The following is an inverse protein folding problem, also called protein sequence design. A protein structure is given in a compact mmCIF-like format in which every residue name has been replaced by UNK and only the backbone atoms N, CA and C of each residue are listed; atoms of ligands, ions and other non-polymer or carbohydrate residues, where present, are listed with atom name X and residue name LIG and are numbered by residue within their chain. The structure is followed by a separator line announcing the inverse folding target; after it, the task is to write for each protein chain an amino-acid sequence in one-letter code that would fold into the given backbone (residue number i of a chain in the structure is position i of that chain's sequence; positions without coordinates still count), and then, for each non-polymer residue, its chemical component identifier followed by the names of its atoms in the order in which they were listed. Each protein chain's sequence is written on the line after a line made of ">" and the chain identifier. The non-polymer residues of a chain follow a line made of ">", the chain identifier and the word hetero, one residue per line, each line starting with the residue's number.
data_IF_557299288021
#
_entry.id   IF_557299288021
#
_cell.length_a   1.000
_cell.length_b   1.000
_cell.length_c   1.000
_cell.angle_alpha   90.00
_cell.angle_beta   90.00
_cell.angle_gamma   90.00
#
_symmetry.space_group_name_H-M   'P 1'
#
loop_
_entity.id
_entity.type
_entity.pdbx_description
1 polymer ?
#
# COMPACT_ATOMS: atom_id res chain seq x y z
N UNK A 1 -18.62 16.74 -0.04
CA UNK A 1 -18.16 17.36 1.64
C UNK A 1 -19.18 17.84 2.29
N UNK A 2 -19.32 19.25 1.95
CA UNK A 2 -20.21 20.45 2.35
C UNK A 2 -22.01 19.82 2.44
N UNK A 3 -22.13 19.62 0.98
CA UNK A 3 -23.55 19.14 1.00
C UNK A 3 -24.04 18.14 1.66
N UNK A 4 -23.12 16.83 1.92
CA UNK A 4 -23.15 16.01 2.92
C UNK A 4 -23.36 16.77 4.98
N UNK A 5 -22.58 17.43 5.40
CA UNK A 5 -21.87 17.74 6.07
C UNK A 5 -23.24 18.62 6.43
N UNK A 6 -23.87 18.86 6.23
CA UNK A 6 -25.49 19.52 6.36
C UNK A 6 -26.43 18.54 6.94
N UNK A 7 -26.35 17.09 6.36
CA UNK A 7 -27.06 16.14 6.40
C UNK A 7 -27.29 15.38 7.41
N UNK A 8 -25.68 14.55 6.87
CA UNK A 8 -25.64 13.25 8.26
C UNK A 8 -24.42 12.86 8.29
N UNK A 9 -23.31 13.68 9.09
CA UNK A 9 -22.17 13.35 9.54
C UNK A 9 -21.72 11.90 9.96
N UNK A 10 -22.35 11.11 11.19
CA UNK A 10 -22.13 9.95 11.82
C UNK A 10 -23.58 9.69 12.48
N UNK A 11 -23.60 8.27 12.27
CA UNK A 11 -24.83 8.09 13.67
C UNK A 11 -24.03 6.66 13.83
N UNK A 12 -24.92 6.02 14.67
CA UNK A 12 -24.50 4.55 14.81
C UNK A 12 -24.39 3.29 13.90
N UNK A 13 -22.88 2.34 14.43
CA UNK A 13 -23.56 1.56 12.98
C UNK A 13 -24.27 0.37 13.17
N UNK A 14 -25.29 0.63 14.43
CA UNK A 14 -26.53 -0.16 14.12
C UNK A 14 -27.59 0.54 13.46
N UNK A 15 -27.69 1.17 12.53
CA UNK A 15 -28.38 1.85 11.59
C UNK A 15 -27.90 2.04 9.89
N UNK A 16 -28.61 1.35 8.89
CA UNK A 16 -28.12 1.77 7.78
C UNK A 16 -28.27 3.01 7.01
N UNK A 17 -27.43 3.57 6.15
CA UNK A 17 -27.71 4.68 5.83
C UNK A 17 -27.03 4.75 4.49
N UNK A 18 -27.54 5.72 3.19
CA UNK A 18 -27.53 5.61 2.13
C UNK A 18 -26.50 5.80 1.67
N UNK A 19 -25.57 6.97 2.06
CA UNK A 19 -24.14 6.69 1.66
C UNK A 19 -22.97 5.88 2.07
N UNK A 20 -23.11 5.07 2.90
CA UNK A 20 -22.81 3.85 3.78
C UNK A 20 -23.11 2.73 2.93
N UNK A 21 -24.08 2.26 2.78
CA UNK A 21 -24.42 1.56 1.50
C UNK A 21 -23.84 1.74 0.09
N UNK A 22 -23.80 2.86 -0.53
CA UNK A 22 -23.68 3.24 -2.31
C UNK A 22 -21.86 3.33 -2.06
N UNK A 23 -21.87 3.08 -0.84
CA UNK A 23 -19.85 3.16 -0.78
C UNK A 23 -19.78 1.93 -0.88
N UNK A 24 -20.26 0.78 0.05
CA UNK A 24 -19.77 -0.84 -0.08
C UNK A 24 -19.71 -1.14 -1.03
N UNK A 25 -21.44 -1.14 -1.91
CA UNK A 25 -21.43 -1.40 -3.21
C UNK A 25 -20.64 -1.15 -4.41
N UNK A 26 -20.24 0.28 -4.68
CA UNK A 26 -19.18 0.74 -5.51
C UNK A 26 -17.97 0.47 -5.09
N UNK A 27 -17.17 -0.15 -3.92
CA UNK A 27 -16.05 -0.61 -3.67
C UNK A 27 -16.05 -2.11 -3.88
N UNK A 28 -17.17 -2.51 -3.69
CA UNK A 28 -17.24 -4.31 -4.13
C UNK A 28 -17.01 -4.41 -5.60
N UNK A 29 -17.86 -3.40 -5.82
CA UNK A 29 -17.96 -3.59 -8.29
C UNK A 29 -16.91 -3.16 -8.20
N UNK A 30 -15.67 -1.95 -8.28
CA UNK A 30 -14.54 -2.20 -8.85
C UNK A 30 -13.18 -2.69 -8.31
N UNK A 31 -13.80 -3.48 -7.32
CA UNK A 31 -12.79 -4.00 -6.25
C UNK A 31 -12.48 -5.93 -6.83
N UNK A 32 -13.76 -6.29 -6.82
CA UNK A 32 -14.44 -7.52 -7.24
C UNK A 32 -14.36 -8.41 -5.95
N UNK A 33 -14.56 -7.72 -4.87
CA UNK A 33 -14.35 -8.13 -3.60
C UNK A 33 -15.33 -8.62 -3.04
N UNK A 34 -16.27 -9.70 -2.66
CA UNK A 34 -17.74 -9.64 -2.14
C UNK A 34 -18.13 -9.13 -0.68
N UNK A 35 -17.13 -8.68 0.16
CA UNK A 35 -17.30 -8.10 1.53
C UNK A 35 -15.93 -7.04 1.58
N UNK A 36 -16.61 -5.92 2.66
CA UNK A 36 -15.66 -4.71 2.75
C UNK A 36 -16.03 -4.67 4.34
N UNK A 37 -14.75 -4.13 4.88
CA UNK A 37 -15.23 -4.04 6.60
C UNK A 37 -14.37 -2.29 6.32
N UNK A 38 -14.97 -1.49 6.47
CA UNK A 38 -14.47 -0.37 6.83
C UNK A 38 -14.28 0.43 7.97
N UNK A 39 -12.73 0.92 8.12
CA UNK A 39 -12.60 1.82 9.35
C UNK A 39 -11.96 2.87 9.11
N UNK A 40 -10.79 3.89 9.51
CA UNK A 40 -10.41 5.04 9.52
C UNK A 40 -9.21 5.22 8.87
N UNK A 41 -8.29 4.71 9.95
CA UNK A 41 -6.43 4.52 9.42
C UNK A 41 -6.13 3.36 8.56
N UNK A 42 -5.86 3.40 7.70
CA UNK A 42 -4.29 2.13 7.25
C UNK A 42 -4.45 1.43 8.15
N UNK A 43 -3.58 2.15 9.46
CA UNK A 43 -3.20 0.87 10.62
C UNK A 43 -4.47 0.25 10.96
N UNK A 44 -5.64 0.49 11.04
CA UNK A 44 -7.15 -0.03 11.82
C UNK A 44 -7.18 -1.26 10.53
N UNK A 45 -7.11 -0.72 9.59
CA UNK A 45 -7.23 -1.70 7.95
C UNK A 45 -6.57 -2.63 8.46
N UNK A 46 -5.18 -2.74 8.42
CA UNK A 46 -4.35 -3.93 8.79
C UNK A 46 -4.72 -4.60 9.73
N UNK A 47 -4.82 -3.74 10.94
CA UNK A 47 -5.09 -4.74 11.91
C UNK A 47 -6.51 -5.91 12.19
N UNK A 48 -7.58 -5.03 10.88
CA UNK A 48 -8.67 -5.60 10.78
C UNK A 48 -8.00 -6.77 9.63
N UNK A 49 -7.31 -7.00 9.17
CA UNK A 49 -6.57 -7.91 8.14
C UNK A 49 -6.30 -9.11 8.98
N UNK A 50 -5.43 -8.58 10.03
CA UNK A 50 -4.73 -9.46 10.55
C UNK A 50 -5.53 -10.13 11.51
N UNK A 51 -6.74 -9.58 12.32
CA UNK A 51 -8.08 -10.22 12.63
C UNK A 51 -8.63 -11.30 11.89
N UNK A 52 -8.72 -10.80 10.24
CA UNK A 52 -9.34 -12.04 10.02
C UNK A 52 -8.72 -13.29 9.14
N UNK A 53 -7.31 -13.03 9.52
CA UNK A 53 -6.20 -13.73 8.95
C UNK A 53 -6.79 -14.82 9.78
N UNK A 54 -5.88 -14.57 11.11
CA UNK A 54 -6.04 -15.42 12.21
C UNK A 54 -7.77 -16.05 12.61
N UNK A 55 -8.37 -15.33 12.72
CA UNK A 55 -9.76 -16.39 12.27
C UNK A 55 -10.03 -17.23 11.21
N UNK A 56 -9.82 -17.52 10.41
CA UNK A 56 -9.68 -18.03 9.29
C UNK A 56 -8.73 -18.92 9.42
N UNK A 57 -7.40 -18.82 10.18
CA UNK A 57 -6.99 -19.44 10.39
C UNK A 57 -7.13 -20.82 11.56
N UNK A 58 -7.52 -20.42 12.50
CA UNK A 58 -8.75 -21.09 13.69
C UNK A 58 -9.73 -22.09 13.20
N UNK A 59 -10.52 -21.47 12.18
CA UNK A 59 -11.56 -21.44 11.89
C UNK A 59 -12.11 -22.47 10.61
N UNK A 60 -11.35 -21.93 9.67
CA UNK A 60 -11.27 -22.69 8.29
C UNK A 60 -9.60 -23.94 8.18
N UNK A 61 -9.13 -22.90 8.43
CA UNK A 61 -7.88 -23.86 8.18
C UNK A 61 -7.40 -25.19 9.85
N UNK A 62 -8.28 -24.86 10.67
CA UNK A 62 -7.82 -25.56 12.01
C UNK A 62 -6.78 -25.79 12.36
N UNK A 63 -5.82 -24.40 12.08
CA UNK A 63 -5.01 -23.51 13.24
C UNK A 63 -4.99 -24.26 14.99
N UNK A 64 -4.77 -24.81 15.19
CA UNK A 64 -4.72 -24.11 16.87
C UNK A 64 -5.05 -23.37 17.52
N UNK A 65 -5.68 -22.45 18.56
CA UNK A 65 -5.97 -21.60 18.91
C UNK A 65 -4.96 -20.87 19.76
N UNK A 66 -4.57 -19.63 18.88
CA UNK A 66 -3.44 -18.39 19.55
C UNK A 66 -1.82 -19.19 18.78
N UNK A 67 -1.78 -20.22 17.64
CA UNK A 67 -0.68 -19.97 16.95
C UNK A 67 -0.89 -19.83 15.63
N UNK A 68 -2.03 -19.12 15.08
CA UNK A 68 -1.84 -18.67 14.08
C UNK A 68 -0.34 -17.82 13.62
N UNK A 69 -0.08 -18.22 12.35
CA UNK A 69 1.14 -16.85 12.12
C UNK A 69 0.58 -16.50 11.02
N UNK A 70 1.42 -15.16 10.81
CA UNK A 70 1.23 -13.82 9.52
C UNK A 70 2.92 -14.13 9.05
N UNK A 71 3.40 -13.98 7.80
CA UNK A 71 4.85 -14.05 6.98
C UNK A 71 4.49 -12.16 6.46
N UNK A 72 5.18 -11.59 7.04
CA UNK A 72 5.53 -10.42 6.11
C UNK A 72 6.90 -10.02 5.43
N UNK A 73 6.86 -9.21 4.66
CA UNK A 73 8.15 -8.68 4.14
C UNK A 73 9.47 -8.05 5.20
N UNK A 74 10.43 -8.39 4.73
CA UNK A 74 11.53 -7.22 4.98
C UNK A 74 11.27 -5.80 4.51
N UNK A 75 11.93 -4.71 5.56
CA UNK A 75 11.29 -3.58 4.68
C UNK A 75 9.91 -3.12 4.85
N UNK A 76 9.14 -3.73 5.17
CA UNK A 76 7.41 -3.13 5.35
C UNK A 76 7.37 -2.49 6.51
N UNK A 77 6.25 -1.26 5.78
CA UNK A 77 5.18 -0.28 6.53
C UNK A 77 3.88 -0.39 6.18
N UNK A 78 2.89 -1.01 7.71
CA UNK A 78 1.55 -1.30 7.31
C UNK A 78 1.09 -0.66 8.63
N UNK A 79 1.87 0.55 9.11
CA UNK A 79 1.30 1.34 9.94
C UNK A 79 2.15 1.41 11.58
N UNK A 80 1.74 1.97 12.76
CA UNK A 80 2.46 2.09 13.58
C UNK A 80 1.98 1.98 14.93
N UNK A 81 0.75 0.86 14.97
CA UNK A 81 0.00 0.44 16.48
C UNK A 81 1.19 -0.81 16.97
N UNK A 82 0.53 -1.17 18.32
CA UNK A 82 1.65 -1.81 18.95
C UNK A 82 1.76 -3.05 18.08
N UNK A 83 0.61 -4.03 17.91
CA UNK A 83 0.35 -5.22 16.60
C UNK A 83 1.61 -4.66 15.68
N UNK A 84 1.29 -3.62 14.93
CA UNK A 84 1.80 -3.23 13.66
C UNK A 84 3.73 -3.67 13.75
N UNK A 85 3.81 -2.77 14.63
CA UNK A 85 5.44 -2.39 14.71
C UNK A 85 6.31 -3.68 15.49
N UNK A 86 5.42 -4.78 15.44
CA UNK A 86 6.06 -6.33 16.19
C UNK A 86 6.89 -6.62 15.09
N UNK A 87 6.38 -6.44 14.15
CA UNK A 87 7.09 -7.31 13.00
C UNK A 87 7.76 -6.08 12.08
N UNK A 88 7.89 -4.81 12.43
CA UNK A 88 8.48 -3.66 11.71
C UNK A 88 9.70 -4.27 11.69
N UNK A 89 10.42 -4.38 10.21
CA UNK A 89 12.41 -4.68 10.28
C UNK A 89 13.04 -3.16 10.68
N UNK A 90 11.96 -1.88 10.77
CA UNK A 90 12.84 -0.85 10.86
C UNK A 90 12.76 -0.64 12.97
N UNK A 91 14.46 -0.74 13.01
CA UNK A 91 14.64 -0.73 14.83
C UNK A 91 13.94 0.74 15.12
N UNK A 92 13.85 1.80 14.60
CA UNK A 92 13.43 3.54 15.20
C UNK A 92 11.83 2.89 14.98
N UNK A 93 10.98 2.32 14.60
CA UNK A 93 9.60 1.89 14.61
C UNK A 93 9.53 1.25 16.17
N UNK A 94 10.25 0.53 16.59
CA UNK A 94 10.30 -0.90 17.31
C UNK A 94 10.85 -0.20 18.85
N UNK A 95 11.95 0.51 18.87
CA UNK A 95 12.88 0.64 19.79
C UNK A 95 11.82 1.32 21.13
N UNK A 96 11.91 1.24 22.85
CA UNK A 96 10.55 1.34 23.58
C UNK A 96 9.49 0.99 23.43
N UNK A 97 9.03 0.16 22.40
CA UNK A 97 7.16 0.02 22.34
C UNK A 97 7.36 -1.16 22.78
N UNK A 98 8.00 -2.49 23.28
CA UNK A 98 7.76 -3.66 23.53
C UNK A 98 6.48 -3.53 24.70
N UNK A 99 6.21 -5.08 24.71
CA UNK A 99 6.20 -6.21 24.34
C UNK A 99 5.50 -6.20 23.47
N UNK A 100 6.46 -7.27 22.65
CA UNK A 100 5.92 -7.07 21.24
C UNK A 100 4.56 -8.71 20.86
N UNK A 101 4.13 -8.08 19.77
CA UNK A 101 2.36 -9.08 19.73
C UNK A 101 2.76 -10.48 19.26
N UNK A 102 3.29 -11.70 19.30
CA UNK A 102 3.59 -12.64 18.61
C UNK A 102 2.57 -12.95 17.46
N UNK A 103 3.59 -13.91 16.86
CA UNK A 103 2.63 -14.26 15.30
C UNK A 103 3.09 -14.10 14.67
N UNK A 104 4.52 -13.49 14.21
CA UNK A 104 4.91 -13.07 12.79
C UNK A 104 6.10 -13.55 12.49
N UNK A 105 6.62 -13.66 11.51
CA UNK A 105 7.57 -14.33 10.70
C UNK A 105 8.30 -12.87 9.74
N UNK A 106 9.17 -12.90 9.34
CA UNK A 106 9.93 -11.77 8.15
C UNK A 106 10.69 -13.01 7.06
N UNK A 107 10.26 -12.54 5.99
CA UNK A 107 10.77 -12.92 4.84
C UNK A 107 11.70 -11.54 3.96
N UNK A 108 12.00 -11.94 3.15
CA UNK A 108 13.07 -11.21 2.08
C UNK A 108 12.05 -10.95 0.66
N UNK A 109 11.85 -9.62 0.91
CA UNK A 109 11.17 -9.01 -0.45
C UNK A 109 11.92 -8.87 -1.68
N UNK A 110 11.39 -9.00 -2.59
CA UNK A 110 11.99 -8.84 -3.94
C UNK A 110 12.07 -7.48 -4.59
N UNK A 111 13.30 -6.74 -4.67
CA UNK A 111 13.77 -5.92 -5.23
C UNK A 111 14.86 -4.97 -3.87
N UNK A 112 15.23 -6.21 -2.61
CA UNK A 112 16.50 -6.04 -2.08
C UNK A 112 17.20 -6.78 -2.53
N UNK A 113 17.05 -7.94 -3.42
CA UNK A 113 17.58 -8.88 -4.19
C UNK A 113 17.62 -8.31 -5.31
N UNK A 114 18.94 -7.97 -6.04
CA UNK A 114 19.63 -7.62 -7.73
C UNK A 114 19.23 -8.60 -8.16
N UNK A 115 17.86 -9.28 -8.24
CA UNK A 115 17.33 -9.93 -9.40
C UNK A 115 17.05 -9.79 -10.24
N UNK A 116 17.82 -10.27 -11.34
CA UNK A 116 17.39 -10.09 -13.20
C UNK A 116 16.55 -10.52 -13.39
N UNK A 117 15.62 -11.59 -13.13
CA UNK A 117 14.57 -12.62 -13.13
C UNK A 117 14.22 -12.88 -12.02
N UNK A 118 12.81 -13.25 -11.94
CA UNK A 118 11.90 -14.29 -11.16
C UNK A 118 12.54 -14.94 -10.67
N UNK A 119 12.78 -16.18 -11.77
CA UNK A 119 13.73 -17.81 -11.59
C UNK A 119 14.62 -17.39 -10.98
N UNK A 120 15.51 -16.13 -11.01
CA UNK A 120 16.83 -16.26 -9.78
C UNK A 120 16.72 -15.17 -8.80
N UNK A 121 15.35 -14.88 -8.40
CA UNK A 121 14.73 -14.39 -7.33
C UNK A 121 14.39 -15.20 -5.85
N UNK A 122 15.74 -15.01 -4.88
CA UNK A 122 15.80 -15.68 -3.45
C UNK A 122 14.45 -15.45 -2.96
N UNK A 123 13.92 -14.62 -2.83
CA UNK A 123 12.46 -14.13 -2.11
C UNK A 123 11.57 -15.18 -1.96
N UNK A 124 10.74 -15.87 -3.26
CA UNK A 124 9.88 -17.02 -2.67
C UNK A 124 10.31 -17.97 -2.31
N UNK A 125 11.66 -17.82 -2.33
CA UNK A 125 11.98 -19.23 -1.72
C UNK A 125 12.22 -18.98 0.35
N UNK A 126 12.56 -17.29 0.48
CA UNK A 126 12.18 -17.00 2.00
C UNK A 126 11.06 -17.20 2.28
N UNK A 127 10.38 -16.66 1.60
CA UNK A 127 8.66 -16.75 1.94
C UNK A 127 8.21 -18.28 2.62
N UNK A 128 9.03 -18.99 1.29
CA UNK A 128 8.56 -20.73 1.19
C UNK A 128 9.48 -21.24 2.52
N UNK A 129 10.22 -21.13 2.90
CA UNK A 129 11.10 -21.77 4.22
C UNK A 129 10.51 -20.62 5.35
N UNK A 130 9.81 -20.41 5.43
CA UNK A 130 9.15 -19.40 6.60
C UNK A 130 7.61 -19.99 6.81
N UNK A 131 7.16 -20.74 6.26
CA UNK A 131 5.67 -21.42 6.09
C UNK A 131 5.85 -22.64 6.82
N UNK A 132 4.99 -23.05 7.78
CA UNK A 132 4.04 -24.22 8.45
C UNK A 132 2.69 -24.18 8.43
N UNK A 133 2.92 -25.25 9.38
CA UNK A 133 1.31 -25.78 9.37
C UNK A 133 0.56 -24.44 9.88
N UNK A 134 1.63 -23.61 11.02
CA UNK A 134 0.77 -22.67 11.47
C UNK A 134 0.17 -21.24 10.46
N UNK A 135 0.95 -21.36 9.51
CA UNK A 135 0.69 -20.15 8.80
C UNK A 135 -0.60 -19.88 8.24
N UNK A 136 -1.31 -18.93 8.58
CA UNK A 136 -2.20 -18.97 7.90
C UNK A 136 -2.13 -17.63 6.70
N UNK A 137 -1.49 -16.54 6.72
CA UNK A 137 -1.17 -15.66 5.95
C UNK A 137 0.28 -15.26 5.43
N UNK A 138 0.51 -14.16 4.37
CA UNK A 138 1.21 -13.62 3.81
C UNK A 138 0.51 -12.20 3.80
N UNK A 139 1.74 -11.77 4.23
CA UNK A 139 0.94 -9.86 4.04
C UNK A 139 2.52 -8.77 3.97
N UNK A 140 1.33 -8.41 2.72
CA UNK A 140 2.94 -7.78 1.85
C UNK A 140 2.39 -6.42 1.42
N UNK A 141 2.69 -5.50 0.83
CA UNK A 141 2.94 -4.40 -0.15
C UNK A 141 3.34 -4.77 -1.35
N UNK A 142 2.61 -4.57 -2.53
CA UNK A 142 2.87 -4.96 -3.90
C UNK A 142 4.00 -4.05 -4.55
N UNK A 143 4.28 -2.78 -4.05
CA UNK A 143 4.95 -2.28 -4.00
C UNK A 143 5.22 -1.86 -2.61
N UNK A 144 6.99 -1.90 -2.10
CA UNK A 144 7.20 -1.04 -1.13
C UNK A 144 7.35 0.27 -0.93
N UNK A 145 6.42 1.34 -0.25
CA UNK A 145 6.73 2.71 -0.60
C UNK A 145 7.49 3.17 0.31
N UNK A 146 7.55 3.05 1.54
CA UNK A 146 8.34 3.75 2.80
C UNK A 146 10.10 2.98 3.07
N UNK A 147 10.01 1.87 1.97
CA UNK A 147 11.28 1.30 2.15
C UNK A 147 12.43 1.64 0.50
N UNK A 148 11.73 2.53 -0.32
CA UNK A 148 12.45 3.39 -0.97
C UNK A 148 11.76 3.24 -2.48
N UNK A 149 10.61 3.22 -2.65
CA UNK A 149 9.57 2.45 -3.97
C UNK A 149 10.23 1.43 -4.46
N UNK A 150 10.43 -0.05 -3.81
CA UNK A 150 10.96 -1.01 -4.29
C UNK A 150 9.88 -1.47 -4.46
N UNK A 151 10.52 -1.79 -6.28
CA UNK A 151 9.20 -2.22 -7.14
C UNK A 151 9.55 -3.29 -7.36
N UNK A 152 8.79 -5.14 -7.09
CA UNK A 152 9.74 -6.08 -7.58
C UNK A 152 9.82 -6.62 -9.58
N UNK A 153 10.37 -7.82 -9.12
CA UNK A 153 10.81 -7.97 -10.21
C UNK A 153 9.02 -8.78 -11.22
N UNK A 154 8.89 -8.07 -12.55
CA UNK A 154 7.76 -8.83 -13.13
C UNK A 154 7.79 -10.55 -12.55
N UNK A 155 6.55 -10.51 -12.60
CA UNK A 155 5.95 -12.28 -11.79
C UNK A 155 6.50 -12.58 -10.50
N UNK A 156 6.58 -11.81 -9.84
CA UNK A 156 6.85 -12.18 -8.32
C UNK A 156 5.44 -11.92 -7.22
N UNK A 157 4.73 -11.32 -7.65
CA UNK A 157 3.08 -11.42 -7.38
C UNK A 157 2.64 -12.54 -7.38
N UNK A 158 2.77 -12.86 -9.00
CA UNK A 158 1.89 -14.15 -9.59
C UNK A 158 2.89 -15.70 -8.75
N UNK A 159 3.85 -15.26 -8.49
CA UNK A 159 4.84 -16.72 -7.75
C UNK A 159 4.13 -16.48 -6.27
N UNK A 160 4.24 -15.32 -5.52
CA UNK A 160 4.07 -15.26 -4.32
C UNK A 160 2.21 -15.88 -4.26
N UNK A 161 1.40 -15.35 -5.34
CA UNK A 161 0.38 -16.03 -5.30
C UNK A 161 0.35 -17.58 -5.47
N UNK A 162 0.65 -17.97 -6.50
CA UNK A 162 1.24 -20.01 -6.86
C UNK A 162 1.56 -20.19 -5.18
N UNK A 163 2.47 -19.75 -4.66
CA UNK A 163 2.89 -20.23 -3.00
C UNK A 163 1.75 -20.13 -2.41
N UNK A 164 1.28 -19.18 -2.44
CA UNK A 164 -0.33 -18.96 -0.98
C UNK A 164 -1.30 -20.03 -1.44
N UNK A 165 -1.31 -20.31 -3.07
CA UNK A 165 -2.38 -21.28 -3.49
C UNK A 165 -1.94 -22.86 -2.71
N UNK A 166 -1.18 -23.13 -3.20
CA UNK A 166 -0.58 -24.27 -2.78
C UNK A 166 -0.39 -25.47 -1.41
N UNK A 167 -0.14 -23.87 -0.53
CA UNK A 167 0.02 -23.95 0.92
C UNK A 167 -1.24 -23.63 1.10
N UNK A 168 -2.40 -23.48 0.97
CA UNK A 168 -3.51 -23.17 1.61
C UNK A 168 -3.78 -22.01 2.23
N UNK A 169 -3.22 -20.76 2.27
CA UNK A 169 -2.99 -19.68 2.88
C UNK A 169 -2.97 -18.44 1.97
N UNK A 170 -3.61 -17.58 3.19
CA UNK A 170 -3.90 -16.21 2.80
C UNK A 170 -3.10 -15.02 1.76
N UNK A 171 -3.11 -14.89 0.52
CA UNK A 171 -2.35 -13.52 -0.01
C UNK A 171 -3.27 -12.28 0.26
N UNK A 172 -2.60 -11.51 1.02
CA UNK A 172 -2.92 -10.37 1.57
C UNK A 172 -2.10 -9.10 1.40
N UNK A 173 -2.68 -7.98 0.34
CA UNK A 173 -2.24 -7.10 -0.67
C UNK A 173 -2.24 -5.67 0.61
N UNK A 174 -1.33 -5.08 1.46
CA UNK A 174 -1.82 -3.61 1.36
C UNK A 174 -1.47 -2.50 0.38
N UNK A 175 -2.64 -2.18 0.01
CA UNK A 175 -2.55 -0.69 -1.25
C UNK A 175 -2.88 0.54 -0.57
N UNK A 176 -2.78 0.41 1.02
CA UNK A 176 -2.94 1.71 0.85
C UNK A 176 -1.87 2.89 0.43
N UNK A 177 -0.97 2.76 -0.04
CA UNK A 177 -0.23 3.65 -0.90
C UNK A 177 -0.19 3.36 -1.81
N UNK A 178 -0.42 1.99 -2.95
CA UNK A 178 -0.35 1.49 -4.25
C UNK A 178 -1.40 1.72 -4.92
N UNK A 179 -2.49 1.48 -4.55
CA UNK A 179 -4.05 1.65 -4.87
C UNK A 179 -4.42 3.01 -5.17
N UNK A 180 -5.80 2.87 -5.54
CA UNK A 180 -6.11 3.96 -6.28
C UNK A 180 -5.69 4.85 -7.12
N UNK A 181 -4.87 4.01 -8.34
CA UNK A 181 -4.76 4.70 -9.71
C UNK A 181 -3.10 5.07 -9.43
N UNK A 182 -2.37 5.05 -7.96
CA UNK A 182 -1.04 6.04 -8.11
C UNK A 182 -0.16 5.24 -8.88
N UNK A 183 -0.30 3.86 -9.53
CA UNK A 183 0.71 2.80 -10.12
C UNK A 183 0.32 2.86 -11.64
N UNK A 184 -0.58 3.66 -12.27
CA UNK A 184 -1.24 3.50 -13.50
C UNK A 184 -2.32 2.86 -13.67
N UNK A 185 -2.73 1.68 -12.74
CA UNK A 185 -3.67 0.75 -12.26
C UNK A 185 -4.60 0.88 -11.55
N UNK A 186 -5.99 0.89 -12.11
CA UNK A 186 -6.99 0.84 -10.34
C UNK A 186 -6.21 0.71 -8.76
N UNK A 187 -5.53 -0.73 -8.70
CA UNK A 187 -4.81 -1.31 -8.21
C UNK A 187 -3.60 -1.87 -8.51
N UNK A 188 -2.46 -1.91 -7.94
CA UNK A 188 -1.22 -2.70 -8.16
C UNK A 188 -1.24 -4.14 -8.44
N UNK A 189 -2.01 -4.72 -7.60
CA UNK A 189 -1.98 -6.47 -8.12
C UNK A 189 -2.56 -7.19 -9.61
N UNK A 190 -2.82 -5.33 -10.31
CA UNK A 190 -3.70 -6.06 -11.24
C UNK A 190 -2.61 -6.07 -12.82
N UNK A 191 -1.23 -5.26 -12.33
CA UNK A 191 -0.37 -5.06 -13.49
C UNK A 191 0.22 -6.70 -13.52
N UNK A 192 -0.12 -7.83 -12.44
CA UNK A 192 0.35 -9.57 -12.95
C UNK A 192 -0.59 -9.96 -12.88
N UNK A 193 -1.88 -9.18 -13.02
CA UNK A 193 -3.47 -10.14 -13.32
C UNK A 193 -4.26 -11.11 -12.14
N UNK A 194 -3.18 -11.47 -10.86
CA UNK A 194 -3.55 -11.45 -9.83
C UNK A 194 -4.73 -11.30 -9.04
N UNK A 195 -5.27 -11.82 -8.14
CA UNK A 195 -6.18 -12.26 -7.24
C UNK A 195 -5.72 -12.26 -6.02
N UNK A 196 -5.86 -11.11 -5.05
CA UNK A 196 -5.16 -11.72 -3.47
C UNK A 196 -6.57 -12.30 -3.09
N UNK A 197 -6.19 -12.65 -1.67
CA UNK A 197 -7.55 -13.54 -0.81
C UNK A 197 -8.00 -11.99 0.33
N UNK A 198 -7.23 -11.10 0.52
CA UNK A 198 -7.17 -10.19 0.84
C UNK A 198 -6.95 -9.06 0.01
N UNK A 199 -7.69 -7.30 0.36
CA UNK A 199 -7.12 -6.24 0.08
C UNK A 199 -7.55 -4.66 1.15
N UNK A 200 -6.13 -4.05 1.44
CA UNK A 200 -6.23 -3.49 2.64
C UNK A 200 -6.29 -2.08 1.48
N UNK A 201 -6.92 -1.42 1.65
CA UNK A 201 -6.94 0.37 1.29
C UNK A 201 -7.28 1.43 2.35
N UNK A 202 -6.56 2.53 1.77
CA UNK A 202 -6.55 4.01 2.29
C UNK A 202 -6.29 5.22 2.14
N UNK A 203 -5.32 5.91 2.59
CA UNK A 203 -5.20 7.22 2.29
C UNK A 203 -5.61 7.92 1.23
N UNK A 204 -5.91 7.49 -0.37
CA UNK A 204 -6.37 8.22 -1.23
C UNK A 204 -7.58 7.92 -1.24
N UNK A 205 -8.39 6.96 -0.77
CA UNK A 205 -9.54 6.34 -0.69
C UNK A 205 -10.51 7.56 -0.06
N UNK A 206 -10.03 8.24 0.75
CA UNK A 206 -10.67 9.48 1.58
C UNK A 206 -10.66 10.84 0.70
N UNK A 207 -10.30 10.97 -0.44
CA UNK A 207 -9.97 11.84 -0.96
C UNK A 207 -8.84 13.06 -0.97
N UNK A 208 -8.13 12.99 -0.21
CA UNK A 208 -7.10 14.04 0.46
C UNK A 208 -8.03 14.62 1.28
N UNK A 209 -9.43 14.71 2.01
CA UNK A 209 -10.20 15.17 2.62
C UNK A 209 -10.39 14.59 4.23
N UNK A 210 -10.68 13.03 4.61
CA UNK A 210 -11.37 12.61 5.39
C UNK A 210 -10.14 11.37 5.63
N UNK A 211 -10.20 10.94 6.76
CA UNK A 211 -9.66 9.01 6.94
C UNK A 211 -11.05 8.65 6.79
N UNK A 212 -10.64 7.20 5.59
CA UNK A 212 -11.42 6.24 5.72
C UNK A 212 -10.11 5.22 5.14
N UNK A 213 -10.83 3.93 5.37
CA UNK A 213 -9.94 2.47 4.96
C UNK A 213 -10.63 1.58 4.84
N UNK A 214 -10.85 0.45 4.34
CA UNK A 214 -10.80 -0.78 4.31
C UNK A 214 -10.32 -1.84 4.13
N UNK A 215 -10.93 -2.96 4.66
CA UNK A 215 -9.96 -4.63 4.41
C UNK A 215 -11.18 -5.42 3.76
N UNK A 216 -10.86 -5.22 2.52
CA UNK A 216 -11.86 -6.05 1.11
C UNK A 216 -11.31 -7.62 1.36
N UNK A 217 -12.32 -8.54 1.45
CA UNK A 217 -11.64 -10.07 1.13
C UNK A 217 -13.04 -10.67 0.56
N UNK A 218 -13.22 -11.98 0.57
CA UNK A 218 -14.25 -13.11 0.51
C UNK A 218 -15.18 -13.47 1.43
N UNK A 219 -16.27 -13.81 0.94
CA UNK A 219 -17.58 -13.90 2.20
C UNK A 219 -16.82 -14.82 2.62
N UNK A 220 -16.31 -15.97 2.48
CA UNK A 220 -15.75 -17.25 3.46
C UNK A 220 -14.87 -16.44 4.55
N UNK A 221 -13.52 -15.28 4.56
CA UNK A 221 -13.19 -15.17 4.84
C UNK A 221 -13.69 -13.85 6.22
N UNK A 222 -14.50 -13.68 5.80
CA UNK A 222 -15.71 -12.26 6.43
C UNK A 222 -16.31 -12.98 7.10
N UNK A 223 -17.18 -13.92 6.91
CA UNK A 223 -17.82 -14.02 7.63
C UNK A 223 -17.50 -15.16 9.39
N UNK A 224 -16.48 -15.30 9.29
CA UNK A 224 -15.82 -15.36 10.42
C UNK A 224 -15.89 -14.41 12.01
N UNK A 225 -16.17 -12.93 11.27
CA UNK A 225 -16.40 -11.89 11.89
C UNK A 225 -17.99 -11.97 12.09
N UNK A 226 -18.26 -12.25 13.65
CA UNK A 226 -19.62 -12.51 14.28
C UNK A 226 -19.64 -10.72 14.80
N UNK A 227 -21.20 -10.60 15.02
CA UNK A 227 -21.80 -9.27 15.03
C UNK A 227 -20.61 -9.31 16.75
N UNK A 228 -20.55 -7.69 16.81
CA UNK A 228 -20.10 -7.14 17.79
C UNK A 228 -18.46 -7.57 17.78
N UNK A 229 -18.18 -8.78 17.30
CA UNK A 229 -16.27 -9.59 17.29
C UNK A 229 -15.35 -8.25 16.96
N UNK A 230 -15.85 -7.39 16.12
CA UNK A 230 -14.88 -6.43 15.40
C UNK A 230 -15.59 -4.79 14.90
N UNK A 231 -15.16 -4.07 15.11
CA UNK A 231 -15.64 -2.73 14.40
C UNK A 231 -14.92 -1.70 14.65
N UNK A 232 -15.62 -0.47 14.25
CA UNK A 232 -15.27 0.99 14.23
C UNK A 232 -16.27 1.93 14.90
N UNK A 233 -16.32 2.63 15.61
CA UNK A 233 -17.46 3.91 16.15
C UNK A 233 -17.35 4.91 14.92
N UNK A 234 -16.45 4.77 14.00
CA UNK A 234 -16.23 6.02 13.02
C UNK A 234 -16.11 5.40 11.25
N UNK A 235 -15.89 4.18 11.69
CA UNK A 235 -15.38 3.35 10.39
C UNK A 235 -16.71 3.22 9.48
N UNK A 236 -16.83 3.84 8.14
CA UNK A 236 -17.75 4.15 7.49
C UNK A 236 -19.04 4.74 7.39
N UNK A 237 -18.66 6.13 7.67
CA UNK A 237 -19.54 7.14 9.01
C UNK A 237 -20.01 7.69 7.19
N UNK A 238 -21.21 8.20 7.43
CA UNK A 238 -21.73 8.81 6.15
C UNK A 238 -20.94 9.69 5.07
N UNK A 239 -20.58 10.61 6.27
CA UNK A 239 -19.87 11.99 5.72
C UNK A 239 -18.59 10.76 5.20
N UNK A 240 -17.88 10.36 5.10
CA UNK A 240 -16.93 9.94 4.85
C UNK A 240 -16.98 8.73 3.58
N UNK A 241 -17.57 7.84 3.46
CA UNK A 241 -18.18 6.99 2.44
C UNK A 241 -18.70 8.03 1.36
N UNK A 242 -19.78 9.45 1.39
CA UNK A 242 -19.79 10.00 0.77
C UNK A 242 -19.06 10.69 0.06
N UNK A 243 -17.79 11.10 0.51
CA UNK A 243 -16.26 11.86 0.23
C UNK A 243 -15.80 10.35 -0.38
N UNK A 244 -15.58 9.22 -0.13
CA UNK A 244 -14.91 8.01 -0.34
C UNK A 244 -15.23 8.10 -1.82
N UNK A 245 -16.73 8.03 -1.56
CA UNK A 245 -17.54 7.37 -3.07
C UNK A 245 -17.28 8.55 -4.40
N UNK A 246 -16.80 9.43 -4.26
CA UNK A 246 -17.06 10.80 -4.97
C UNK A 246 -15.23 10.66 -5.64
N UNK A 247 -14.12 10.53 -4.15
CA UNK A 247 -12.82 10.07 -4.71
C UNK A 247 -12.76 9.01 -5.94
N UNK A 248 -13.62 7.71 -5.78
CA UNK A 248 -13.65 6.88 -6.19
C UNK A 248 -14.10 7.17 -7.85
N UNK A 249 -15.48 7.69 -7.92
CA UNK A 249 -15.82 8.56 -8.92
C UNK A 249 -15.17 9.12 -9.70
N UNK A 250 -14.27 10.41 -9.44
CA UNK A 250 -12.90 11.10 -10.09
C UNK A 250 -11.89 9.94 -10.85
N UNK A 251 -12.05 8.78 -9.96
CA UNK A 251 -10.74 8.34 -10.68
C UNK A 251 -10.65 8.23 -12.36
N UNK A 252 -12.26 7.44 -12.40
CA UNK A 252 -12.65 7.13 -13.37
C UNK A 252 -13.48 8.25 -15.04
N UNK A 253 -13.87 9.15 -14.00
CA UNK A 253 -14.85 10.77 -14.49
C UNK A 253 -13.42 11.42 -15.32
N UNK A 254 -12.00 12.18 -14.37
CA UNK A 254 -11.53 12.55 -14.77
C UNK A 254 -10.11 11.81 -15.83
N UNK A 255 -10.08 10.57 -15.85
CA UNK A 255 -8.91 9.71 -16.20
C UNK A 255 -7.85 9.32 -16.08
N UNK A 256 -7.98 9.30 -13.92
CA UNK A 256 -6.72 10.25 -13.63
C UNK A 256 -5.64 8.25 -13.36
N UNK A 257 -6.79 7.55 -13.51
CA UNK A 257 -5.85 6.34 -13.37
C UNK A 257 -4.75 6.40 -14.71
N UNK A 258 -5.03 6.53 -16.23
CA UNK A 258 -4.52 6.41 -17.18
C UNK A 258 -3.99 7.62 -17.15
N UNK A 259 -3.75 9.02 -16.96
CA UNK A 259 -3.24 9.78 -16.16
C UNK A 259 -2.03 9.37 -15.81
N UNK A 260 -2.03 8.93 -14.27
CA UNK A 260 -1.13 8.50 -13.75
C UNK A 260 -0.06 7.34 -14.49
N UNK A 261 -0.87 6.45 -15.62
CA UNK A 261 0.13 5.54 -16.07
C UNK A 261 1.16 6.54 -17.38
N UNK A 262 0.42 7.31 -18.41
CA UNK A 262 1.13 8.32 -19.19
C UNK A 262 2.19 8.85 -18.64
N UNK A 263 1.64 10.03 -17.72
CA UNK A 263 2.65 10.98 -16.71
C UNK A 263 3.93 10.11 -16.03
N UNK A 264 3.54 8.82 -15.58
CA UNK A 264 4.10 8.27 -14.87
C UNK A 264 5.50 7.72 -15.90
N UNK A 265 5.18 7.36 -16.56
CA UNK A 265 6.05 6.85 -17.99
C UNK A 265 7.10 8.04 -18.54
N UNK A 266 5.97 8.92 -18.56
CA UNK A 266 6.90 9.87 -19.21
C UNK A 266 7.78 10.68 -18.10
N UNK A 267 7.48 10.34 -16.85
CA UNK A 267 8.29 11.35 -15.62
C UNK A 267 9.57 10.23 -15.05
N UNK A 268 9.45 9.42 -15.27
CA UNK A 268 10.50 8.13 -15.04
C UNK A 268 11.57 8.27 -16.22
N UNK A 269 10.85 7.75 -17.66
CA UNK A 269 12.18 8.46 -18.73
C UNK A 269 12.20 9.27 -18.69
N UNK A 270 11.98 10.74 -18.01
CA UNK A 270 12.97 11.88 -18.24
C UNK A 270 13.83 12.03 -16.75
N UNK A 271 13.56 11.57 -15.77
CA UNK A 271 14.29 10.67 -14.74
C UNK A 271 15.57 10.60 -15.02
N UNK A 272 15.35 8.91 -15.71
CA UNK A 272 16.48 8.53 -15.83
C UNK A 272 17.38 9.06 -17.38
N UNK A 273 16.68 9.92 -17.85
CA UNK A 273 18.17 10.53 -18.64
C UNK A 273 18.60 11.84 -18.28
N UNK A 274 18.36 12.14 -16.83
CA UNK A 274 19.48 13.23 -15.95
C UNK A 274 20.60 12.43 -16.11
N UNK A 275 21.30 13.31 -16.62
CA UNK A 275 22.70 12.46 -16.38
C UNK A 275 23.37 13.49 -15.18
N UNK A 276 23.72 12.84 -14.17
CA UNK A 276 24.65 13.00 -12.71
C UNK A 276 24.82 11.88 -12.13
N UNK A 277 25.85 12.09 -11.78
CA UNK A 277 27.07 11.35 -10.74
C UNK A 277 26.44 10.83 -9.56
N UNK A 278 25.52 11.66 -8.67
CA UNK A 278 24.86 11.14 -7.47
C UNK A 278 23.90 9.90 -8.11
N UNK A 279 22.82 10.11 -9.03
CA UNK A 279 22.33 9.56 -9.26
C UNK A 279 22.56 7.54 -9.44
N UNK A 280 21.93 7.10 -8.74
CA UNK A 280 22.14 5.34 -8.43
C UNK A 280 21.10 4.50 -9.57
N UNK A 281 19.91 5.01 -8.97
CA UNK A 281 18.74 4.54 -9.65
C UNK A 281 18.04 5.02 -9.84
N UNK A 282 16.99 5.03 -11.02
CA UNK A 282 15.77 5.41 -10.72
C UNK A 282 14.63 4.20 -11.21
N UNK A 283 13.65 3.96 -10.47
CA UNK A 283 12.93 2.79 -10.26
C UNK A 283 11.79 3.78 -9.98
N UNK A 284 10.02 2.82 -10.37
CA UNK A 284 8.82 2.88 -10.01
C UNK A 284 8.24 2.82 -10.90
N UNK A 285 6.63 2.90 -10.50
CA UNK A 285 5.63 2.62 -11.73
C UNK A 285 4.50 3.48 -11.61
N UNK A 286 3.93 4.21 -12.22
CA UNK A 286 2.88 5.28 -12.60
C UNK A 286 3.40 6.58 -12.17
N UNK A 287 2.47 7.21 -11.36
CA UNK A 287 3.20 8.25 -11.10
C UNK A 287 3.57 8.00 -9.18
N UNK A 288 4.55 7.29 -9.01
CA UNK A 288 5.41 6.99 -7.49
C UNK A 288 6.80 6.63 -8.14
N UNK A 289 7.58 7.40 -7.92
CA UNK A 289 8.78 6.97 -8.42
C UNK A 289 10.22 7.42 -7.18
N UNK A 290 10.74 6.61 -7.01
CA UNK A 290 11.97 6.65 -6.11
C UNK A 290 13.18 6.49 -7.10
N UNK A 291 14.07 8.23 -6.90
CA UNK A 291 15.66 8.15 -7.04
C UNK A 291 16.65 8.09 -6.08
N UNK A 292 17.05 6.60 -6.25
CA UNK A 292 18.11 6.40 -5.15
C UNK A 292 19.53 6.95 -5.35
N UNK A 293 20.14 7.47 -4.33
CA UNK A 293 21.25 7.96 -4.59
C UNK A 293 22.63 7.47 -4.49
N UNK A 294 24.16 7.58 -4.71
CA UNK A 294 25.16 6.95 -4.33
C UNK A 294 25.21 7.51 -2.98
N UNK A 295 25.37 6.49 -1.62
CA UNK A 295 25.48 7.17 -0.56
C UNK A 295 26.25 8.07 -0.39
N UNK A 296 28.21 7.59 -0.79
CA UNK A 296 29.10 8.44 -0.63
C UNK A 296 29.04 9.91 -1.15
N UNK A 297 28.30 10.40 -2.01
CA UNK A 297 28.05 11.76 -2.10
C UNK A 297 27.03 12.78 -2.10
N UNK A 298 26.10 12.30 -1.67
CA UNK A 298 25.15 13.07 -1.08
C UNK A 298 23.78 12.74 -0.03
N UNK A 299 22.95 13.29 0.90
CA UNK A 299 22.51 12.93 1.42
C UNK A 299 21.18 13.41 1.05
N UNK A 300 20.32 12.44 0.96
CA UNK A 300 18.67 12.70 -0.09
C UNK A 300 17.90 13.42 1.09
N UNK A 301 18.26 13.73 2.28
CA UNK A 301 17.46 15.59 3.11
C UNK A 301 17.73 16.29 2.57
N UNK A 302 19.24 16.66 2.42
CA UNK A 302 19.69 17.93 1.88
C UNK A 302 19.79 18.10 0.50
N UNK A 303 19.33 16.72 -0.45
CA UNK A 303 18.61 16.98 -1.97
C UNK A 303 17.32 17.85 -2.29
N UNK A 304 16.62 16.83 -0.90
CA UNK A 304 15.14 17.34 -0.70
C UNK A 304 14.79 18.56 -0.28
N UNK A 305 15.73 19.47 0.76
CA UNK A 305 16.02 20.79 1.07
C UNK A 305 16.19 21.74 -0.45
N UNK A 306 17.38 21.26 -1.34
CA UNK A 306 17.59 21.76 -2.18
C UNK A 306 16.27 22.44 -3.30
N UNK A 307 15.40 21.05 -3.10
CA UNK A 307 14.75 21.32 -4.24
C UNK A 307 13.49 21.69 -3.38
N UNK A 308 13.17 21.98 -2.65
CA UNK A 308 12.16 22.84 -2.10
C UNK A 308 12.61 24.20 -1.87
N UNK A 309 13.92 24.66 -1.64
CA UNK A 309 13.91 26.26 -2.55
C UNK A 309 13.96 26.45 -3.46
N UNK A 310 13.50 25.46 -4.53
CA UNK A 310 13.03 25.57 -6.34
C UNK A 310 11.71 25.65 -5.99
N UNK A 311 11.15 25.28 -5.09
CA UNK A 311 9.62 25.09 -5.27
C UNK A 311 8.90 24.03 -5.19
N UNK A 312 9.84 22.87 -5.34
CA UNK A 312 9.39 21.33 -5.11
C UNK A 312 9.23 20.58 -3.98
N UNK A 313 8.81 20.03 -3.63
CA UNK A 313 7.96 19.27 -2.39
C UNK A 313 8.02 18.19 -2.78
N UNK A 314 9.17 17.35 -2.16
CA UNK A 314 9.14 15.98 -2.28
C UNK A 314 10.05 15.64 -0.40
N UNK A 315 10.39 13.89 -0.86
CA UNK A 315 10.47 13.94 0.71
C UNK A 315 11.47 12.31 0.54
N UNK A 316 12.54 12.45 1.26
CA UNK A 316 13.60 10.80 1.36
C UNK A 316 12.30 9.96 2.22
N UNK A 317 12.85 9.06 1.82
CA UNK A 317 12.76 8.05 2.48
C UNK A 317 14.21 7.14 2.70
N UNK A 318 14.57 6.53 4.08
CA UNK A 318 16.13 6.28 4.30
C UNK A 318 16.67 7.43 3.94
N UNK A 319 18.29 7.68 3.86
CA UNK A 319 19.12 8.40 3.70
C UNK A 319 19.41 8.70 2.21
N UNK A 320 19.10 7.47 1.25
CA UNK A 320 19.15 7.59 -0.23
C UNK A 320 18.60 7.90 -1.27
N UNK A 321 17.03 7.91 -0.63
CA UNK A 321 16.34 7.23 -2.04
C UNK A 321 15.36 8.36 -1.55
N UNK A 322 15.18 9.73 -2.88
CA UNK A 322 13.94 10.98 -2.50
C UNK A 322 12.83 9.93 -3.81
N UNK A 323 11.64 10.67 -2.78
CA UNK A 323 10.59 10.01 -3.44
C UNK A 323 9.71 11.28 -3.89
N UNK A 324 9.50 10.87 -5.43
CA UNK A 324 8.60 11.58 -5.86
C UNK A 324 6.90 11.27 -6.40
N UNK A 325 5.84 11.88 -5.98
CA UNK A 325 4.49 11.18 -5.59
C UNK A 325 3.43 12.68 -6.09
N UNK A 326 3.78 13.09 -7.25
CA UNK A 326 2.88 14.01 -7.55
C UNK A 326 1.18 13.79 -7.61
N UNK A 327 0.43 14.72 -7.81
CA UNK A 327 -1.08 14.73 -8.03
C UNK A 327 -1.11 13.48 -9.09
N UNK A 328 -2.50 12.75 -8.80
CA UNK A 328 -2.64 11.92 -10.50
C UNK A 328 -3.54 13.10 -11.73
N UNK A 329 -3.47 14.04 -11.63
CA UNK A 329 -3.69 14.95 -12.29
C UNK A 329 -2.97 15.67 -12.73
N UNK A 330 -1.54 15.56 -12.70
CA UNK A 330 -0.61 16.35 -13.10
C UNK A 330 -0.27 16.69 -14.49
N UNK A 331 -0.29 17.67 -14.80
CA UNK A 331 -0.24 17.73 -16.37
C UNK A 331 1.17 17.68 -16.79
N UNK A 332 1.41 17.78 -18.02
CA UNK A 332 2.71 17.09 -18.43
C UNK A 332 3.75 18.34 -18.65
N UNK A 333 3.09 20.13 -18.29
CA UNK A 333 3.72 21.02 -18.53
C UNK A 333 4.27 21.42 -16.87
N UNK A 334 3.75 20.69 -15.57
CA UNK A 334 3.86 20.66 -14.28
C UNK A 334 4.93 19.75 -14.23
N UNK A 335 5.15 18.29 -14.69
CA UNK A 335 6.23 17.73 -15.21
C UNK A 335 7.46 18.60 -15.82
N UNK A 336 6.88 18.79 -16.68
CA UNK A 336 8.28 19.24 -17.28
C UNK A 336 9.06 20.86 -16.59
N UNK A 337 8.13 21.38 -16.09
CA UNK A 337 8.67 22.30 -14.83
C UNK A 337 9.55 21.95 -13.59
N UNK A 338 9.05 20.37 -13.39
CA UNK A 338 9.57 19.86 -12.16
C UNK A 338 10.79 19.38 -12.26
N UNK A 339 10.78 18.91 -13.51
CA UNK A 339 12.06 18.11 -14.28
C UNK A 339 12.91 19.05 -14.32
N UNK A 340 12.68 20.07 -14.60
CA UNK A 340 13.96 21.31 -15.09
C UNK A 340 14.69 21.50 -13.29
N UNK A 341 13.81 21.74 -12.63
CA UNK A 341 14.20 21.80 -11.10
C UNK A 341 14.98 21.13 -10.71
N UNK A 342 14.59 19.69 -10.66
CA UNK A 342 15.15 18.38 -10.47
C UNK A 342 17.11 18.60 -11.10
N UNK A 343 16.63 18.47 -12.48
CA UNK A 343 17.63 18.89 -13.35
C UNK A 343 19.12 19.66 -13.08
N UNK A 344 18.51 20.67 -12.84
CA UNK A 344 19.03 21.79 -12.34
C UNK A 344 19.46 21.28 -11.28
N UNK A 345 19.22 21.00 -9.88
CA UNK A 345 19.54 20.53 -8.74
C UNK A 345 21.08 19.54 -8.51
N UNK A 346 20.23 18.46 -9.62
CA UNK A 346 21.17 17.41 -9.67
C UNK A 346 22.38 17.51 -10.42
N UNK A 347 22.33 18.23 -11.35
CA UNK A 347 23.89 19.09 -11.77
C UNK A 347 24.70 20.18 -10.62
N UNK A 348 24.17 20.42 -9.80
CA UNK A 348 24.97 21.74 -9.06
C UNK A 348 25.80 20.78 -7.92
N UNK A 349 26.12 19.56 -7.93
CA UNK A 349 26.75 18.27 -7.44
C UNK A 349 27.30 17.51 -7.92
#
# INVERSE_FOLDING_TARGET
>A
LQSQSTKLAITSRAFYTEPFATFLEKLSNISGFESVLTMNTGAEAVETSIKAARRWGYFSKGIPEDNAEIIVANGNFHGRTTTIVSFSSDSSYKDGFGPFTPGFKTADYCGSCNCESIENCLSIESFEKKINKNTCAILVEPIQGEAGIRVPTEGWLTKLRELCDAKNILLILDEIQSGLGRTGKLFAFQHENIMPDGLILGKALGGALLPISAFLSSKEVMDHFKPGSHGSTFGGNPLASKVASKAIDLLFEDKLIENSKNMGEYFLSKLRQIDSKIVKEVRGKGLWIGVELNESEVNAKDLCLMLLNEGLLCKETHKTVIRFAPPLMISKKDLDWAIDKITKVFKTI
#
